data_IF_323012940761
#
_entry.id   IF_323012940761
#
_cell.length_a   1.000
_cell.length_b   1.000
_cell.length_c   1.000
_cell.angle_alpha   90.00
_cell.angle_beta   90.00
_cell.angle_gamma   90.00
#
_symmetry.space_group_name_H-M   'P 1'
#
loop_
_entity.id
_entity.type
_entity.pdbx_description
1 polymer ?
#
# COMPACT_ATOMS: atom_id res chain seq x y z
N UNK A 1 -0.47 1.10 9.84
CA UNK A 1 0.08 1.63 11.48
C UNK A 1 -0.76 0.10 11.77
N UNK A 2 -0.39 -0.98 12.81
CA UNK A 2 -1.16 -2.18 12.66
C UNK A 2 -0.38 -3.28 12.71
N UNK A 3 0.96 -3.52 12.64
CA UNK A 3 0.89 -5.09 12.82
C UNK A 3 2.61 -4.84 13.23
N UNK A 4 2.80 -4.73 14.67
CA UNK A 4 4.32 -4.83 15.40
C UNK A 4 3.17 -5.46 16.35
N UNK A 5 3.51 -7.02 16.32
CA UNK A 5 3.06 -8.06 16.73
C UNK A 5 3.55 -8.04 18.29
N UNK A 6 3.54 -8.62 19.67
CA UNK A 6 4.39 -9.38 20.37
C UNK A 6 5.09 -8.76 21.48
N UNK A 7 4.77 -8.28 22.67
CA UNK A 7 5.28 -7.48 23.97
C UNK A 7 5.53 -9.22 24.95
N UNK A 8 6.96 -8.81 25.06
CA UNK A 8 7.40 -9.29 26.82
C UNK A 8 7.99 -8.45 27.52
N UNK A 9 8.16 -7.52 28.37
CA UNK A 9 9.24 -7.13 29.21
C UNK A 9 9.86 -6.05 28.75
N UNK A 10 9.96 -5.02 29.21
CA UNK A 10 10.38 -4.15 29.71
C UNK A 10 12.09 -3.71 28.94
N UNK A 11 12.68 -4.97 29.54
CA UNK A 11 14.13 -5.00 28.70
C UNK A 11 14.30 -5.52 27.54
N UNK A 12 12.90 -5.86 26.61
CA UNK A 12 12.47 -6.14 25.19
C UNK A 12 11.88 -5.44 24.17
N UNK A 13 11.65 -3.79 25.17
CA UNK A 13 11.51 -2.95 24.53
C UNK A 13 12.85 -2.56 23.62
N UNK A 14 13.80 -2.27 24.71
CA UNK A 14 14.88 -1.32 24.14
C UNK A 14 15.66 -2.49 22.66
N UNK A 15 15.03 -3.86 22.66
CA UNK A 15 15.57 -4.80 21.42
C UNK A 15 14.62 -4.60 20.49
N UNK A 16 13.59 -4.22 20.78
CA UNK A 16 12.42 -3.94 19.95
C UNK A 16 12.87 -2.71 19.14
N UNK A 17 13.28 -1.67 19.70
CA UNK A 17 13.58 -0.15 19.32
C UNK A 17 14.91 -0.82 18.06
N UNK A 18 16.02 -1.27 18.82
CA UNK A 18 17.41 -2.26 18.00
C UNK A 18 16.51 -3.04 16.10
N UNK A 19 15.36 -3.75 17.02
CA UNK A 19 14.87 -4.72 15.63
C UNK A 19 14.22 -3.56 14.62
N UNK A 20 13.36 -2.28 15.33
CA UNK A 20 12.90 -1.22 14.30
C UNK A 20 13.89 -0.28 13.50
N UNK A 21 15.08 -0.41 14.24
CA UNK A 21 16.19 0.39 13.79
C UNK A 21 17.12 -0.35 12.70
N UNK A 22 16.75 -1.90 12.37
CA UNK A 22 17.86 -2.81 11.68
C UNK A 22 16.98 -2.85 10.47
N UNK A 23 15.46 -2.60 10.41
CA UNK A 23 15.22 -2.91 8.71
C UNK A 23 13.78 -1.41 8.29
N UNK A 24 15.35 -0.13 8.06
CA UNK A 24 14.07 0.81 7.49
C UNK A 24 13.37 0.84 6.24
N UNK A 25 12.01 1.43 6.18
CA UNK A 25 11.13 1.03 5.36
C UNK A 25 11.57 1.31 3.85
N UNK A 26 12.56 1.82 3.81
CA UNK A 26 13.41 1.26 2.33
C UNK A 26 13.54 0.20 2.03
N UNK A 27 14.27 -0.81 2.89
CA UNK A 27 14.53 -2.14 2.65
C UNK A 27 13.37 -3.40 2.60
N UNK A 28 12.10 -2.63 3.39
CA UNK A 28 10.68 -3.47 3.72
C UNK A 28 10.01 -3.53 2.56
N UNK A 29 9.90 -2.44 2.16
CA UNK A 29 9.39 -1.79 1.19
C UNK A 29 9.91 -2.41 -0.02
N UNK A 30 10.97 -2.24 -0.82
CA UNK A 30 11.70 -2.84 -1.70
C UNK A 30 11.14 -4.54 -1.74
N UNK A 31 11.72 -4.98 -0.52
CA UNK A 31 11.64 -6.30 -0.33
C UNK A 31 10.21 -7.06 -0.88
N UNK A 32 9.12 -6.14 -0.45
CA UNK A 32 7.71 -6.70 -0.62
C UNK A 32 7.50 -5.98 -1.79
N UNK A 33 7.82 -5.09 -2.36
CA UNK A 33 7.82 -4.41 -3.51
C UNK A 33 8.31 -6.01 -4.82
N UNK A 34 9.17 -6.52 -4.55
CA UNK A 34 9.56 -7.35 -5.47
C UNK A 34 8.34 -9.07 -5.29
N UNK A 35 8.73 -9.37 -4.17
CA UNK A 35 7.53 -10.22 -3.75
C UNK A 35 6.52 -9.75 -4.46
N UNK A 36 5.85 -8.49 -4.47
CA UNK A 36 4.62 -8.37 -5.45
C UNK A 36 4.68 -8.46 -6.81
N UNK A 37 5.83 -8.30 -7.56
CA UNK A 37 6.06 -8.05 -8.82
C UNK A 37 6.29 -9.63 -9.16
N UNK A 38 7.27 -10.30 -8.63
CA UNK A 38 7.15 -11.91 -8.47
C UNK A 38 5.63 -12.85 -8.61
N UNK A 39 4.67 -12.33 -7.49
CA UNK A 39 3.79 -13.02 -7.14
C UNK A 39 2.85 -12.57 -8.65
N UNK A 40 2.47 -11.19 -8.89
CA UNK A 40 2.06 -10.57 -10.46
C UNK A 40 2.54 -11.13 -11.88
N UNK A 41 3.96 -12.10 -11.90
CA UNK A 41 4.24 -12.43 -13.00
C UNK A 41 3.81 -13.94 -13.01
N UNK A 42 3.96 -14.75 -11.77
CA UNK A 42 3.27 -16.03 -11.80
C UNK A 42 2.04 -15.77 -11.92
N UNK A 43 1.23 -14.67 -11.78
CA UNK A 43 -0.55 -15.32 -12.01
C UNK A 43 -0.98 -16.07 -13.19
N UNK A 44 -0.06 -15.31 -14.17
CA UNK A 44 -0.79 -16.41 -15.73
C UNK A 44 -0.35 -18.18 -15.57
N UNK A 45 1.14 -18.26 -14.93
CA UNK A 45 1.01 -19.78 -15.10
C UNK A 45 0.71 -20.47 -13.88
N UNK A 46 -0.25 -19.56 -12.62
CA UNK A 46 -0.90 -20.35 -11.93
C UNK A 46 -2.37 -20.35 -12.34
N UNK A 47 -2.67 -19.45 -13.00
CA UNK A 47 -4.09 -19.67 -13.79
C UNK A 47 -4.41 -20.87 -14.41
N UNK A 48 -3.34 -21.59 -14.53
CA UNK A 48 -3.28 -22.98 -15.66
C UNK A 48 -3.16 -24.44 -14.46
N UNK A 49 -2.74 -24.35 -13.46
CA UNK A 49 -2.55 -24.91 -12.29
C UNK A 49 -3.30 -25.48 -11.48
N UNK A 50 -4.67 -24.27 -11.50
CA UNK A 50 -5.17 -24.42 -10.61
C UNK A 50 -5.57 -23.14 -9.49
N UNK A 51 -6.88 -23.28 -8.74
CA UNK A 51 -7.86 -21.94 -7.80
C UNK A 51 -7.19 -21.69 -7.11
N UNK A 52 -6.39 -22.85 -6.56
CA UNK A 52 -5.43 -22.42 -5.08
C UNK A 52 -4.56 -21.67 -5.09
N UNK A 53 -3.68 -21.80 -6.35
CA UNK A 53 -2.42 -21.37 -6.63
C UNK A 53 -2.74 -19.55 -6.97
N UNK A 54 -3.66 -19.71 -7.35
CA UNK A 54 -3.90 -18.05 -7.42
C UNK A 54 -4.40 -17.18 -6.25
N UNK A 55 -5.23 -18.15 -5.38
CA UNK A 55 -5.16 -17.58 -4.00
C UNK A 55 -4.03 -17.22 -3.02
N UNK A 56 -3.33 -18.13 -3.37
CA UNK A 56 -1.64 -18.00 -2.87
C UNK A 56 -1.02 -16.58 -3.18
N UNK A 57 -0.69 -16.34 -4.81
CA UNK A 57 -0.37 -15.41 -5.60
C UNK A 57 -1.21 -14.09 -5.05
N UNK A 58 -2.73 -13.80 -4.80
CA UNK A 58 -3.43 -12.97 -4.62
C UNK A 58 -2.68 -12.68 -3.11
N UNK A 59 -2.94 -13.74 -1.87
CA UNK A 59 -2.59 -13.19 -0.80
C UNK A 59 -0.92 -12.31 -0.76
N UNK A 60 0.18 -13.29 -1.27
CA UNK A 60 1.07 -12.34 -1.52
C UNK A 60 1.00 -10.79 -2.12
N UNK A 61 0.39 -10.66 -3.10
CA UNK A 61 0.22 -9.21 -3.69
C UNK A 61 -0.91 -8.60 -2.54
N UNK A 62 -1.63 -8.99 -2.04
CA UNK A 62 -2.14 -8.38 -0.76
C UNK A 62 -1.13 -7.67 0.57
N UNK A 63 -0.46 -8.84 1.15
CA UNK A 63 0.74 -8.42 2.07
C UNK A 63 1.54 -7.01 1.46
N UNK A 64 2.05 -6.81 0.31
CA UNK A 64 2.49 -5.76 -0.17
C UNK A 64 1.77 -4.88 -0.28
N UNK A 65 0.20 -5.06 -0.40
CA UNK A 65 -0.19 -3.03 -0.32
C UNK A 65 -0.32 -2.96 1.10
N UNK A 66 -0.34 -3.90 1.95
CA UNK A 66 -0.62 -3.41 3.46
C UNK A 66 0.74 -3.26 3.74
N UNK A 67 1.72 -2.84 3.37
CA UNK A 67 3.15 -2.64 3.49
C UNK A 67 3.06 -1.12 2.81
N UNK A 68 2.85 -0.81 1.84
CA UNK A 68 2.76 0.45 0.89
C UNK A 68 1.81 1.06 2.11
N UNK A 69 0.41 0.97 2.32
CA UNK A 69 -0.45 1.56 3.36
C UNK A 69 0.40 2.20 4.79
N UNK A 70 1.67 1.12 5.57
CA UNK A 70 1.93 1.37 6.31
C UNK A 70 2.95 2.74 6.23
N UNK A 71 3.93 2.07 5.01
CA UNK A 71 4.85 3.04 4.96
C UNK A 71 4.56 5.08 4.84
N UNK A 72 3.26 5.15 3.86
CA UNK A 72 2.67 6.36 3.57
C UNK A 72 2.49 7.02 4.97
N UNK A 73 2.02 6.51 5.76
CA UNK A 73 1.95 6.27 7.35
C UNK A 73 3.41 6.99 7.59
N UNK A 74 4.37 6.11 7.56
CA UNK A 74 5.61 6.20 7.91
C UNK A 74 6.51 7.58 7.33
N UNK A 75 6.58 7.61 6.28
CA UNK A 75 6.89 8.87 5.60
C UNK A 75 6.57 10.26 5.64
N UNK A 76 5.21 10.16 6.24
CA UNK A 76 4.60 11.27 6.44
C UNK A 76 5.32 11.97 7.96
N UNK A 77 4.77 10.50 8.87
CA UNK A 77 5.54 10.94 10.20
C UNK A 77 6.84 11.57 10.24
N UNK A 78 8.03 11.18 9.87
CA UNK A 78 9.34 11.62 9.17
C UNK A 78 9.50 12.87 8.26
N UNK A 79 8.84 12.83 6.89
CA UNK A 79 9.19 13.44 6.21
C UNK A 79 8.36 14.84 5.93
N UNK A 80 7.47 14.81 6.63
CA UNK A 80 6.15 15.79 6.45
C UNK A 80 6.39 16.84 7.86
N UNK A 81 6.00 18.01 7.05
CA UNK A 81 6.03 19.29 8.33
C UNK A 81 4.29 19.05 9.00
N UNK A 82 4.51 19.12 10.14
CA UNK A 82 3.62 18.86 11.42
C UNK A 82 2.15 19.56 10.53
N UNK A 83 2.17 21.16 10.52
CA UNK A 83 1.70 22.45 9.75
C UNK A 83 1.25 22.02 8.71
N UNK A 84 1.39 20.98 7.67
CA UNK A 84 1.02 20.28 6.62
C UNK A 84 0.96 18.99 6.05
N UNK A 85 0.60 18.32 6.94
CA UNK A 85 0.41 16.65 7.71
C UNK A 85 -0.37 16.24 6.48
N UNK A 86 -1.61 16.95 6.86
CA UNK A 86 -2.82 16.36 5.71
C UNK A 86 -2.63 16.60 4.33
N UNK A 87 -2.16 17.38 4.32
CA UNK A 87 -1.95 17.70 2.73
C UNK A 87 -0.89 16.71 2.41
N UNK A 88 0.40 16.45 2.92
CA UNK A 88 1.26 15.14 2.72
C UNK A 88 0.56 13.94 2.70
N UNK A 89 -0.43 13.38 3.43
CA UNK A 89 -1.29 12.66 3.58
C UNK A 89 -1.96 12.34 1.85
N UNK A 90 -2.46 13.26 1.31
CA UNK A 90 -3.63 13.41 0.58
C UNK A 90 -2.72 13.26 -0.89
N UNK A 91 -1.89 14.30 -0.61
CA UNK A 91 -0.88 13.87 -2.20
C UNK A 91 -0.36 12.27 -1.84
N UNK A 92 0.30 11.65 -1.24
CA UNK A 92 0.68 10.34 -0.63
C UNK A 92 -0.80 9.62 -1.09
N UNK A 93 -1.63 9.55 -0.72
CA UNK A 93 -2.86 8.80 -0.53
C UNK A 93 -3.65 8.75 -2.13
N UNK A 94 -2.88 9.61 -2.84
CA UNK A 94 -3.78 9.68 -4.52
C UNK A 94 -3.60 9.02 -5.48
N UNK A 95 -2.19 7.95 -5.28
CA UNK A 95 -1.65 6.91 -6.05
C UNK A 95 -2.82 5.92 -5.93
N UNK A 96 -3.75 5.30 -5.08
CA UNK A 96 -4.98 4.77 -5.26
C UNK A 96 -5.96 5.10 -6.11
N UNK A 97 -5.79 6.69 -6.65
CA UNK A 97 -6.84 7.08 -7.89
C UNK A 97 -6.01 6.98 -9.49
N UNK A 98 -4.95 7.52 -9.36
CA UNK A 98 -3.65 7.91 -10.05
C UNK A 98 -3.02 6.53 -10.83
N UNK A 99 -3.21 5.15 -9.87
CA UNK A 99 -3.21 3.92 -10.94
C UNK A 99 -3.85 3.21 -11.74
N UNK A 100 -4.87 3.23 -10.94
CA UNK A 100 -5.78 2.63 -12.33
C UNK A 100 -6.27 3.43 -13.37
N UNK A 101 -6.18 4.44 -13.05
CA UNK A 101 -6.28 5.78 -14.16
C UNK A 101 -5.36 5.34 -15.39
N UNK A 102 -4.32 5.05 -15.24
CA UNK A 102 -3.03 4.77 -16.11
C UNK A 102 -3.41 2.85 -16.20
N UNK A 103 -3.43 2.06 -15.89
CA UNK A 103 -3.43 0.63 -15.85
C UNK A 103 -4.72 -0.06 -16.41
N UNK A 104 -5.57 0.47 -16.01
CA UNK A 104 -6.82 0.11 -17.05
C UNK A 104 -6.73 -0.18 -17.98
N UNK A 105 -6.85 1.20 -18.55
CA UNK A 105 -6.74 1.74 -20.82
C UNK A 105 -5.52 0.45 -21.18
N UNK A 106 -4.43 0.52 -20.29
CA UNK A 106 -3.39 -0.18 -20.72
C UNK A 106 -3.57 -1.63 -20.62
N UNK A 107 -4.16 -2.34 -19.55
CA UNK A 107 -4.69 -3.66 -19.91
C UNK A 107 -5.72 -3.80 -19.97
N UNK A 108 -6.29 -2.77 -20.65
CA UNK A 108 -7.56 -3.52 -21.58
C UNK A 108 -7.17 -3.10 -23.36
N UNK A 109 -5.96 -2.12 -23.55
CA UNK A 109 -5.50 -2.24 -24.83
C UNK A 109 -4.46 -3.71 -24.80
N UNK A 110 -4.27 -4.50 -23.77
CA UNK A 110 -3.32 -5.29 -24.16
C UNK A 110 -3.67 -6.75 -24.04
N UNK A 111 -5.03 -7.10 -23.36
CA UNK A 111 -6.45 -7.92 -23.38
C UNK A 111 -6.60 -7.98 -24.60
N UNK A 112 -6.91 -6.97 -25.65
CA UNK A 112 -7.09 -7.14 -26.87
C UNK A 112 -6.55 -7.38 -27.96
N UNK A 113 -5.22 -7.43 -27.39
CA UNK A 113 -4.09 -7.79 -28.04
C UNK A 113 -3.82 -9.21 -28.50
N UNK A 114 -3.36 -9.22 -29.70
CA UNK A 114 -2.39 -10.71 -29.83
C UNK A 114 -2.09 -11.57 -28.92
N UNK A 115 -1.30 -10.71 -27.74
CA UNK A 115 -0.44 -11.29 -26.80
C UNK A 115 -1.28 -11.82 -25.35
N UNK A 116 -2.75 -11.38 -25.69
CA UNK A 116 -3.85 -11.92 -24.70
C UNK A 116 -3.54 -11.32 -22.93
N UNK A 117 -4.60 -11.65 -22.53
CA UNK A 117 -4.34 -11.50 -20.78
C UNK A 117 -3.18 -11.72 -20.23
N UNK A 118 -2.58 -12.29 -20.37
CA UNK A 118 -1.04 -13.15 -19.76
C UNK A 118 -0.17 -11.65 -19.86
N UNK A 119 -0.19 -11.13 -21.27
CA UNK A 119 0.54 -9.98 -21.10
C UNK A 119 0.63 -8.92 -19.81
N UNK A 120 -0.59 -8.34 -20.06
CA UNK A 120 -1.44 -7.70 -18.53
C UNK A 120 0.14 -7.70 -17.62
N UNK A 121 -0.04 -9.30 -17.19
CA UNK A 121 0.34 -9.58 -16.01
C UNK A 121 1.93 -9.09 -15.93
N UNK A 122 2.62 -9.53 -17.10
CA UNK A 122 4.44 -9.38 -17.43
C UNK A 122 4.60 -7.98 -17.39
N UNK A 123 3.85 -6.89 -18.32
CA UNK A 123 4.28 -5.50 -18.35
C UNK A 123 3.63 -4.96 -16.64
N UNK A 124 2.84 -5.26 -16.42
CA UNK A 124 2.67 -4.60 -14.70
C UNK A 124 4.15 -4.76 -13.81
N UNK A 125 4.24 -6.35 -13.67
CA UNK A 125 5.25 -6.81 -13.25
C UNK A 125 6.71 -6.15 -13.75
N UNK A 126 6.61 -5.92 -14.52
CA UNK A 126 8.47 -5.66 -15.06
C UNK A 126 8.70 -3.71 -14.95
N UNK A 127 7.27 -3.01 -14.85
CA UNK A 127 7.10 -1.79 -14.85
C UNK A 127 7.17 -1.65 -12.87
N UNK A 128 6.79 -2.57 -12.20
CA UNK A 128 6.39 -2.95 -10.85
C UNK A 128 8.19 -2.81 -10.44
N UNK A 129 8.78 -3.64 -11.00
CA UNK A 129 10.11 -3.85 -10.55
C UNK A 129 10.94 -2.92 -10.70
N UNK A 130 10.75 -2.04 -11.86
CA UNK A 130 11.18 -0.90 -12.47
C UNK A 130 10.99 0.44 -11.52
N UNK A 131 10.03 0.58 -11.09
CA UNK A 131 9.44 1.82 -9.89
C UNK A 131 9.95 0.86 -8.57
N UNK A 132 10.10 -0.17 -7.91
CA UNK A 132 11.01 -0.63 -6.87
C UNK A 132 12.64 -0.65 -6.73
N UNK A 133 12.79 -0.47 -7.74
CA UNK A 133 14.12 -0.27 -7.93
C UNK A 133 14.77 1.15 -7.52
N UNK A 134 14.17 2.32 -8.88
CA UNK A 134 14.13 3.61 -8.78
C UNK A 134 13.64 4.18 -7.00
N UNK A 135 12.65 3.12 -6.21
CA UNK A 135 12.48 3.97 -5.08
C UNK A 135 13.86 3.12 -4.30
N UNK A 136 14.28 2.16 -4.41
CA UNK A 136 15.17 1.85 -3.47
C UNK A 136 16.55 2.62 -3.82
N UNK A 137 16.94 2.91 -4.77
CA UNK A 137 17.81 4.08 -5.05
C UNK A 137 17.57 5.15 -4.66
N UNK A 138 16.62 5.98 -4.88
CA UNK A 138 16.12 7.22 -4.41
C UNK A 138 15.72 7.36 -3.30
N UNK A 139 14.85 6.76 -2.42
CA UNK A 139 14.33 6.67 -1.58
C UNK A 139 15.46 6.63 -0.18
N UNK A 140 15.09 7.57 1.20
CA UNK A 140 16.27 7.12 2.29
C UNK A 140 14.92 7.89 3.31
N UNK A 141 15.20 6.34 4.28
CA UNK A 141 14.68 6.68 5.45
C UNK A 141 13.97 7.94 6.38
N UNK A 142 15.17 8.63 6.38
CA UNK A 142 15.21 9.65 7.53
C UNK A 142 15.49 11.25 6.54
N UNK A 143 15.11 12.44 6.44
CA UNK A 143 15.65 13.10 5.66
C UNK A 143 16.64 13.67 5.85
N UNK A 144 17.36 13.95 7.17
CA UNK A 144 18.58 13.97 7.34
C UNK A 144 20.01 13.27 6.57
N UNK A 145 19.46 11.88 5.74
CA UNK A 145 20.42 10.87 5.07
C UNK A 145 20.40 11.33 3.54
N UNK A 146 19.40 12.17 3.49
CA UNK A 146 19.16 12.48 2.29
C UNK A 146 19.97 13.63 1.37
N UNK A 147 20.58 13.81 0.51
CA UNK A 147 21.51 14.77 -0.72
C UNK A 147 20.86 16.01 -0.41
N UNK A 148 19.57 15.80 -1.11
CA UNK A 148 18.67 17.15 -1.31
C UNK A 148 18.28 17.52 -0.04
N UNK A 149 17.78 17.39 0.85
CA UNK A 149 17.48 17.91 1.74
C UNK A 149 18.56 19.03 2.74
N UNK A 150 17.95 20.66 2.85
CA UNK A 150 19.26 21.32 3.18
C UNK A 150 19.03 21.40 4.89
N UNK A 151 19.79 22.00 5.21
CA UNK A 151 19.72 22.34 7.15
C UNK A 151 18.59 23.10 7.36
N UNK A 152 18.14 23.87 6.60
CA UNK A 152 17.52 24.75 7.03
C UNK A 152 15.94 24.43 6.80
N UNK A 153 15.68 23.22 5.85
CA UNK A 153 14.29 22.27 5.70
C UNK A 153 14.40 21.56 6.71
N UNK A 154 15.77 20.91 6.88
CA UNK A 154 15.42 20.02 7.97
C UNK A 154 15.09 20.47 9.10
N UNK A 155 15.25 21.93 9.61
CA UNK A 155 14.71 22.29 10.50
C UNK A 155 13.16 22.81 10.75
N UNK A 156 12.91 22.64 9.59
CA UNK A 156 11.58 23.09 9.95
C UNK A 156 10.67 21.75 9.67
N UNK A 157 11.07 20.67 9.01
CA UNK A 157 10.51 19.29 9.37
C UNK A 157 10.58 18.96 10.69
N UNK A 158 11.65 19.12 11.63
CA UNK A 158 11.91 18.53 13.12
C UNK A 158 11.02 19.48 13.79
N UNK A 159 11.17 20.56 13.54
CA UNK A 159 10.30 21.35 14.67
C UNK A 159 8.62 20.62 15.33
N UNK A 160 9.23 21.05 16.75
CA UNK A 160 7.59 20.46 17.16
C UNK A 160 7.49 18.45 17.04
N UNK A 161 8.81 18.09 17.16
CA UNK A 161 8.61 16.07 16.60
C UNK A 161 9.44 15.85 17.83
N UNK A 162 9.59 16.56 18.53
CA UNK A 162 10.96 16.44 19.91
C UNK A 162 9.69 16.09 20.93
N UNK A 163 8.86 16.39 21.39
CA UNK A 163 7.50 16.13 22.30
C UNK A 163 7.33 14.83 22.17
N UNK A 164 6.90 14.56 20.52
CA UNK A 164 6.12 12.71 20.16
C UNK A 164 6.56 11.82 20.14
N UNK A 165 8.01 12.33 20.72
CA UNK A 165 8.84 10.79 20.98
C UNK A 165 8.84 10.25 22.10
N UNK A 166 7.80 11.09 23.35
CA UNK A 166 7.60 10.48 24.60
C UNK A 166 6.31 9.19 24.29
N UNK A 167 6.92 8.10 24.03
CA UNK A 167 5.59 6.89 23.82
C UNK A 167 4.64 6.45 24.75
N UNK A 168 3.77 6.78 25.56
CA UNK A 168 3.12 6.02 26.57
C UNK A 168 2.67 5.29 25.61
N UNK A 169 2.20 4.16 26.68
CA UNK A 169 1.84 2.47 26.27
C UNK A 169 0.82 2.73 25.39
N UNK A 170 0.66 2.53 24.20
CA UNK A 170 -1.19 2.33 23.72
C UNK A 170 -1.85 1.57 24.61
N UNK A 171 -3.29 2.29 24.71
CA UNK A 171 -4.55 1.35 25.81
C UNK A 171 -5.12 0.64 25.05
N UNK A 172 -4.42 -0.34 24.00
CA UNK A 172 -5.52 -1.28 23.37
C UNK A 172 -6.59 -1.93 23.65
N UNK A 173 -6.78 -2.08 25.01
CA UNK A 173 -7.82 -2.28 25.55
C UNK A 173 -8.85 -1.74 25.48
N UNK A 174 -8.90 -0.12 26.05
CA UNK A 174 -9.59 1.02 25.39
C UNK A 174 -10.09 1.15 24.33
N UNK A 175 -8.93 1.06 23.33
CA UNK A 175 -9.46 1.07 21.72
C UNK A 175 -10.42 0.29 21.61
N UNK A 176 -10.12 -1.44 21.68
CA UNK A 176 -11.06 -2.61 21.48
C UNK A 176 -12.28 -2.35 21.73
N UNK A 177 -12.46 -2.15 23.40
CA UNK A 177 -13.57 -1.73 23.78
C UNK A 177 -14.74 -0.47 23.38
N UNK A 178 -13.97 0.08 22.93
CA UNK A 178 -14.42 2.05 22.44
C UNK A 178 -15.58 1.75 21.45
N UNK A 179 -16.89 1.46 21.86
CA UNK A 179 -17.28 1.94 20.22
C UNK A 179 -17.61 2.72 19.01
N UNK A 180 -16.96 4.51 19.67
CA UNK A 180 -16.52 5.06 18.39
C UNK A 180 -15.35 4.57 17.86
N UNK A 181 -14.41 3.39 18.13
CA UNK A 181 -13.63 2.62 17.28
C UNK A 181 -14.33 1.72 16.31
N UNK A 182 -15.18 1.04 16.76
CA UNK A 182 -16.00 0.01 16.13
C UNK A 182 -16.58 0.91 14.79
N UNK A 183 -17.45 1.47 15.28
CA UNK A 183 -18.29 2.20 14.46
C UNK A 183 -17.18 3.10 12.90
N UNK A 184 -16.19 3.83 13.53
CA UNK A 184 -15.13 4.15 12.23
C UNK A 184 -14.70 2.80 11.60
N UNK A 185 -14.04 1.94 12.12
CA UNK A 185 -14.34 0.48 11.17
C UNK A 185 -15.22 -0.19 10.65
N UNK A 186 -16.59 -0.08 10.87
CA UNK A 186 -17.11 -0.44 10.09
C UNK A 186 -17.45 0.38 9.13
N UNK A 187 -17.82 2.04 9.25
CA UNK A 187 -18.09 2.85 8.46
C UNK A 187 -16.71 2.92 7.17
N UNK A 188 -15.57 2.87 7.57
CA UNK A 188 -14.40 2.35 6.75
C UNK A 188 -14.37 1.20 5.75
N UNK A 189 -14.73 -0.19 6.72
CA UNK A 189 -15.60 -1.20 5.62
C UNK A 189 -16.49 -0.99 4.39
N UNK A 190 -17.74 -0.25 4.80
CA UNK A 190 -18.50 0.16 3.91
C UNK A 190 -18.38 1.15 3.05
N UNK A 191 -17.24 2.13 2.69
CA UNK A 191 -16.57 2.97 2.14
C UNK A 191 -15.61 1.80 1.38
N UNK A 192 -15.18 1.34 1.48
CA UNK A 192 -14.16 0.41 1.24
C UNK A 192 -14.80 -0.31 0.31
N UNK A 193 -16.09 -1.38 0.62
CA UNK A 193 -16.86 -1.93 -0.05
C UNK A 193 -17.90 -0.95 -1.44
N UNK A 194 -17.98 -0.30 -1.07
CA UNK A 194 -18.67 0.78 -1.53
C UNK A 194 -17.61 1.00 -3.02
N UNK A 195 -16.70 1.53 -3.06
CA UNK A 195 -15.47 1.79 -3.76
C UNK A 195 -15.62 0.53 -4.89
N UNK A 196 -14.94 -0.65 -4.18
CA UNK A 196 -13.80 -1.94 -5.00
C UNK A 196 -15.10 -2.68 -5.51
N UNK A 197 -16.96 -2.71 -5.07
CA UNK A 197 -17.68 -3.46 -5.92
C UNK A 197 -18.16 -2.54 -7.29
N UNK A 198 -18.16 -1.66 -7.33
CA UNK A 198 -18.26 -1.44 -8.83
C UNK A 198 -17.52 -1.25 -9.88
N UNK A 199 -16.13 -1.19 -9.32
CA UNK A 199 -15.09 -1.29 -10.01
C UNK A 199 -14.79 -2.69 -10.61
N UNK A 200 -14.89 -4.31 -9.79
CA UNK A 200 -15.09 -5.33 -9.93
C UNK A 200 -16.37 -5.99 -10.65
N UNK A 201 -17.18 -5.45 -10.33
CA UNK A 201 -18.28 -6.25 -11.27
C UNK A 201 -19.37 -5.14 -11.70
N UNK A 202 -18.81 -3.89 -11.81
CA UNK A 202 -19.13 -2.66 -13.24
C UNK A 202 -18.98 -3.45 -14.47
N UNK A 203 -17.87 -4.24 -14.96
CA UNK A 203 -17.70 -4.57 -16.03
C UNK A 203 -18.65 -5.81 -16.48
N UNK A 204 -18.49 -6.66 -15.47
CA UNK A 204 -19.37 -7.75 -15.36
C UNK A 204 -21.20 -7.50 -15.87
N UNK A 205 -21.53 -6.57 -15.03
CA UNK A 205 -22.93 -5.74 -15.08
C UNK A 205 -23.01 -4.96 -16.17
N UNK A 206 -22.30 -4.42 -16.84
CA UNK A 206 -22.56 -3.95 -18.50
C UNK A 206 -22.62 -4.91 -19.18
N UNK A 207 -21.85 -5.46 -18.95
CA UNK A 207 -21.59 -6.89 -19.88
C UNK A 207 -23.32 -7.60 -20.13
N UNK A 208 -23.47 -8.19 -19.09
CA UNK A 208 -24.41 -8.81 -19.14
C UNK A 208 -26.38 -8.67 -18.86
N UNK A 209 -26.15 -7.13 -18.29
CA UNK A 209 -27.82 -6.67 -18.01
C UNK A 209 -28.36 -5.29 -19.48
N UNK A 210 -27.07 -4.33 -19.40
CA UNK A 210 -26.93 -3.50 -20.69
C UNK A 210 -27.43 -3.97 -22.18
N UNK A 211 -25.92 -5.25 -22.44
CA UNK A 211 -26.17 -6.08 -23.81
C UNK A 211 -27.12 -6.78 -24.05
N UNK A 212 -28.03 -7.49 -22.73
CA UNK A 212 -29.22 -8.53 -22.71
C UNK A 212 -30.43 -7.17 -23.16
N UNK A 213 -30.77 -6.10 -22.52
CA UNK A 213 -31.81 -5.44 -22.82
C UNK A 213 -31.59 -5.05 -24.23
N UNK A 214 -30.17 -4.43 -24.54
CA UNK A 214 -30.27 -4.64 -26.09
C UNK A 214 -30.56 -5.14 -27.39
N UNK A 215 -30.87 -6.49 -27.02
CA UNK A 215 -31.41 -7.73 -27.70
C UNK A 215 -32.57 -8.01 -27.62
N UNK A 216 -33.58 -7.13 -26.72
CA UNK A 216 -34.90 -7.12 -26.34
C UNK A 216 -35.83 -6.20 -27.01
N UNK A 217 -35.20 -5.09 -27.23
CA UNK A 217 -35.42 -4.02 -27.81
C UNK A 217 -35.02 -3.69 -29.47
#
# INVERSE_FOLDING_TARGET
MVVAGWSPGSSLLRRSHCLNGRFGPRKVVSAYGVVSALSTALIPASAGMGFYYLVVMRFLQGTALSVCLNVVAYVTGQWSMLKTNAVFIACLSGFYQFGPIFTMPISGMLCSSSLGWPSVYYVHSAVTVIFFVLFFYFYRDVPHMHRNVSARELGKIQRGKEDILHREPVPYKAILTSSAVWAVWIAAIGNFMGGVLPILYGPTYLNKVVSSLRHVT
#
